data_IF_234760849329
#
_entry.id   IF_234760849329
#
_cell.length_a   1.000
_cell.length_b   1.000
_cell.length_c   1.000
_cell.angle_alpha   90.00
_cell.angle_beta   90.00
_cell.angle_gamma   90.00
#
_symmetry.space_group_name_H-M   'P 1'
#
loop_
_entity.id
_entity.type
_entity.pdbx_description
1 polymer ?
#
# COMPACT_ATOMS: atom_id res chain seq x y z
N UNK A 1 17.71 12.86 17.38
CA UNK A 1 16.94 12.54 16.68
C UNK A 1 17.20 11.14 16.16
N UNK A 2 16.92 9.98 16.85
CA UNK A 2 17.71 8.63 16.36
C UNK A 2 16.45 7.85 15.53
N UNK A 3 17.46 8.29 14.30
CA UNK A 3 16.76 7.19 12.79
C UNK A 3 17.66 6.05 12.89
N UNK A 4 16.20 5.14 13.52
CA UNK A 4 16.42 3.89 12.94
C UNK A 4 15.96 3.57 11.97
N UNK A 5 16.75 2.26 11.20
CA UNK A 5 16.78 1.81 10.05
C UNK A 5 15.88 1.15 9.67
N UNK A 6 15.13 1.90 8.26
CA UNK A 6 13.92 2.14 7.81
C UNK A 6 13.38 0.76 7.06
N UNK A 7 14.38 -0.16 7.08
CA UNK A 7 14.58 -1.08 6.15
C UNK A 7 14.10 -2.23 6.18
N UNK A 8 13.62 -2.65 7.35
CA UNK A 8 12.96 -4.31 7.65
C UNK A 8 11.67 -3.36 8.67
N UNK A 9 10.71 -1.93 8.30
CA UNK A 9 9.86 -2.12 9.44
C UNK A 9 9.05 -2.41 8.95
N UNK A 10 7.76 -2.85 9.23
CA UNK A 10 6.45 -2.83 9.04
C UNK A 10 5.55 -1.76 8.40
N UNK A 11 4.81 -0.55 7.76
CA UNK A 11 4.69 0.56 7.12
C UNK A 11 4.46 0.93 8.22
N UNK A 12 4.06 2.01 8.91
CA UNK A 12 3.95 2.97 9.52
C UNK A 12 2.25 3.13 9.64
N UNK A 13 1.78 3.82 10.42
CA UNK A 13 0.41 4.08 10.39
C UNK A 13 -0.03 5.32 9.33
N UNK A 14 0.67 6.22 9.64
CA UNK A 14 0.64 7.54 8.12
C UNK A 14 0.90 6.65 6.85
N UNK A 15 1.54 5.28 6.70
CA UNK A 15 1.95 4.99 5.27
C UNK A 15 0.50 4.18 5.35
N UNK A 16 0.28 3.23 5.81
CA UNK A 16 -0.53 3.18 5.86
C UNK A 16 -1.82 3.46 5.59
N UNK A 17 -2.21 4.35 6.30
CA UNK A 17 -3.85 5.21 5.76
C UNK A 17 -3.12 5.98 4.29
N UNK A 18 -1.54 6.12 3.99
CA UNK A 18 -1.38 6.69 2.65
C UNK A 18 -1.58 5.81 1.44
N UNK A 19 -1.18 4.29 1.74
CA UNK A 19 -1.76 3.41 1.13
C UNK A 19 -3.22 3.19 0.40
N UNK A 20 -3.82 3.31 1.29
CA UNK A 20 -5.06 3.02 1.99
C UNK A 20 -5.89 3.99 0.55
N UNK A 21 -5.13 5.43 0.74
CA UNK A 21 -5.77 6.28 0.13
C UNK A 21 -5.58 6.36 -1.51
N UNK A 22 -4.24 5.95 -1.70
CA UNK A 22 -3.77 5.63 -3.11
C UNK A 22 -5.01 4.62 -3.51
N UNK A 23 -4.98 3.65 -3.24
CA UNK A 23 -5.71 2.69 -3.25
C UNK A 23 -7.02 2.48 -3.83
N UNK A 24 -7.55 3.64 -3.39
CA UNK A 24 -8.64 4.15 -3.42
C UNK A 24 -8.66 5.36 -4.44
N UNK A 25 -7.92 6.02 -4.50
CA UNK A 25 -7.93 6.80 -5.81
C UNK A 25 -7.80 6.21 -7.18
N UNK A 26 -7.13 5.02 -7.36
CA UNK A 26 -7.15 4.02 -8.33
C UNK A 26 -8.24 3.31 -8.44
N UNK A 27 -9.32 3.33 -8.01
CA UNK A 27 -10.38 2.76 -7.85
C UNK A 27 -10.50 1.40 -6.82
N UNK A 28 -9.27 1.08 -6.18
CA UNK A 28 -9.55 -0.45 -5.42
C UNK A 28 -10.07 0.05 -4.38
N UNK A 29 -11.02 -1.39 -3.89
CA UNK A 29 -11.97 -1.16 -3.03
C UNK A 29 -11.46 -1.89 -1.74
N UNK A 30 -10.21 -0.45 -1.03
CA UNK A 30 -9.24 -0.82 0.00
C UNK A 30 -10.22 -0.56 1.34
N UNK A 31 -11.66 0.23 1.20
CA UNK A 31 -12.47 0.73 2.44
C UNK A 31 -11.71 2.33 2.99
N UNK A 32 -11.89 2.64 4.00
CA UNK A 32 -11.50 4.14 4.40
C UNK A 32 -10.12 3.93 4.62
N UNK A 33 -9.12 4.98 4.72
CA UNK A 33 -7.98 4.95 5.04
C UNK A 33 -7.66 5.05 6.32
N UNK A 34 -8.06 4.27 7.25
CA UNK A 34 -7.73 4.15 8.83
C UNK A 34 -6.60 4.01 9.56
N UNK A 35 -5.51 3.18 8.53
CA UNK A 35 -4.24 2.85 8.62
C UNK A 35 -4.58 1.52 9.24
N UNK A 36 -6.05 0.77 9.08
CA UNK A 36 -6.00 -0.70 9.57
C UNK A 36 -5.90 -1.84 8.58
N UNK A 37 -4.74 -2.42 8.13
CA UNK A 37 -4.84 -3.26 7.52
C UNK A 37 -6.34 -4.65 7.22
N UNK A 38 -7.26 -4.31 7.33
CA UNK A 38 -8.51 -5.16 7.37
C UNK A 38 -8.28 -6.46 5.72
N UNK A 39 -9.63 -6.87 5.97
CA UNK A 39 -9.97 -8.10 4.55
C UNK A 39 -10.17 -6.76 3.28
N UNK A 40 -10.70 -5.98 3.57
CA UNK A 40 -10.46 -5.35 2.09
C UNK A 40 -9.80 -4.25 1.69
N UNK A 41 -8.91 -3.62 2.38
CA UNK A 41 -7.07 -3.10 2.35
C UNK A 41 -6.53 -4.27 1.64
N UNK A 42 -6.39 -5.62 2.10
CA UNK A 42 -5.37 -6.47 1.66
C UNK A 42 -5.83 -7.02 0.25
N UNK A 43 -7.43 -7.19 0.08
CA UNK A 43 -7.54 -7.32 -0.82
C UNK A 43 -7.57 -6.30 -2.35
N UNK A 44 -7.75 -5.24 -1.78
CA UNK A 44 -6.94 -4.20 -2.83
C UNK A 44 -5.54 -3.91 -2.86
N UNK A 45 -4.63 -4.10 -1.74
CA UNK A 45 -3.55 -4.39 -1.87
C UNK A 45 -3.01 -5.73 -3.11
N UNK A 46 -3.84 -6.59 -3.38
CA UNK A 46 -3.20 -7.77 -4.33
C UNK A 46 -3.79 -7.48 -5.53
N UNK A 47 -5.39 -6.69 -5.98
CA UNK A 47 -5.47 -6.40 -6.56
C UNK A 47 -4.51 -5.22 -7.89
N UNK A 48 -4.15 -4.27 -6.42
CA UNK A 48 -3.02 -3.67 -7.15
C UNK A 48 -1.49 -4.26 -7.55
N UNK A 49 -1.43 -5.25 -6.62
CA UNK A 49 -0.15 -6.42 -7.00
C UNK A 49 -0.17 -6.71 -8.33
N UNK A 50 -1.20 -7.34 -9.04
CA UNK A 50 -1.72 -8.22 -9.79
C UNK A 50 -1.50 -7.05 -10.96
N UNK A 51 -1.82 -5.63 -11.35
CA UNK A 51 -2.17 -4.71 -11.93
C UNK A 51 -0.56 -4.15 -11.95
N UNK A 52 0.30 -4.69 -11.30
CA UNK A 52 2.17 -4.66 -11.36
C UNK A 52 3.13 -5.96 -11.76
N UNK A 53 1.65 -6.91 -12.13
CA UNK A 53 2.61 -8.05 -12.49
C UNK A 53 3.36 -8.59 -11.32
N UNK A 54 2.74 -8.46 -10.45
CA UNK A 54 3.66 -8.72 -8.78
C UNK A 54 2.35 -9.42 -8.41
N UNK A 55 3.40 -10.65 -7.70
CA UNK A 55 2.64 -12.05 -6.65
C UNK A 55 1.48 -11.25 -5.67
N UNK A 56 0.44 -11.37 -5.88
CA UNK A 56 -0.71 -10.85 -5.24
C UNK A 56 -1.01 -11.62 -4.16
N UNK A 57 0.10 -11.27 -2.71
CA UNK A 57 0.29 -11.73 -1.98
C UNK A 57 -1.03 -10.87 -0.83
N UNK A 58 -0.88 -9.91 -0.77
CA UNK A 58 -1.98 -8.94 -0.31
C UNK A 58 -1.16 -7.91 0.75
N UNK A 59 0.35 -8.26 0.54
CA UNK A 59 0.67 -7.85 2.02
C UNK A 59 1.38 -6.03 1.31
N UNK A 60 1.04 -5.12 2.18
CA UNK A 60 1.46 -3.71 2.60
C UNK A 60 3.09 -3.41 2.89
N UNK A 61 3.75 -3.49 2.02
CA UNK A 61 4.87 -3.12 2.00
C UNK A 61 5.48 -1.86 1.17
N UNK A 62 6.15 -1.29 1.45
CA UNK A 62 7.10 0.00 1.10
C UNK A 62 6.89 -0.24 -0.62
N UNK A 63 7.68 -0.93 -1.06
CA UNK A 63 7.79 -0.99 -2.67
C UNK A 63 6.16 -0.93 -3.05
N UNK A 64 5.44 -1.70 -2.80
CA UNK A 64 4.15 -1.18 -2.98
C UNK A 64 3.46 0.06 -2.84
N UNK A 65 3.76 0.46 -1.74
CA UNK A 65 3.34 2.08 -1.01
C UNK A 65 4.36 3.27 -2.64
N UNK A 66 5.35 3.19 -2.59
CA UNK A 66 5.91 3.82 -3.30
C UNK A 66 5.74 3.44 -5.11
N UNK A 67 5.36 2.74 -5.50
CA UNK A 67 4.66 2.07 -6.83
C UNK A 67 3.22 2.60 -7.20
N UNK A 68 2.84 2.74 -5.80
CA UNK A 68 1.61 3.62 -5.66
C UNK A 68 1.74 5.11 -5.89
N UNK A 69 2.96 5.76 -5.05
CA UNK A 69 3.12 6.90 -5.51
C UNK A 69 3.77 7.76 -6.88
N UNK A 70 4.29 6.73 -7.82
CA UNK A 70 4.21 6.55 -9.12
C UNK A 70 3.01 6.81 -9.53
N UNK A 71 3.32 8.12 -10.91
CA UNK A 71 1.83 8.68 -11.65
C UNK A 71 2.18 6.91 -12.49
N UNK A 72 1.23 6.71 -12.95
CA UNK A 72 1.05 6.09 -14.06
C UNK A 72 0.87 6.51 -15.20
N UNK A 73 2.17 5.99 -15.90
CA UNK A 73 2.76 6.63 -17.15
C UNK A 73 4.16 7.38 -17.78
N UNK A 74 4.91 6.31 -17.05
CA UNK A 74 6.37 6.66 -17.29
C UNK A 74 6.54 5.29 -18.68
#
# INVERSE_FOLDING_TARGET
>A
MVSWPREDLPLSRSERIELQTLLSARQYDAGAPDGIIGANTRKAIRSAQQSFGWPADGYPTHELLENLRKPVGQ
#
